data_IF_309669908520
#
_entry.id   IF_309669908520
#
_cell.length_a   1.000
_cell.length_b   1.000
_cell.length_c   1.000
_cell.angle_alpha   90.00
_cell.angle_beta   90.00
_cell.angle_gamma   90.00
#
_symmetry.space_group_name_H-M   'P 1'
#
loop_
_entity.id
_entity.type
_entity.pdbx_description
1 polymer ?
#
# COMPACT_ATOMS: atom_id res chain seq x y z
N UNK A 1 15.46 11.83 7.41
CA UNK A 1 14.82 11.09 6.31
C UNK A 1 12.88 11.18 6.93
N UNK A 2 11.91 11.57 6.01
CA UNK A 2 11.00 11.98 6.03
C UNK A 2 10.13 10.71 6.66
N UNK A 3 10.30 9.50 5.82
CA UNK A 3 9.49 8.11 6.93
C UNK A 3 10.09 7.60 7.53
N UNK A 4 9.09 7.06 8.49
CA UNK A 4 10.35 5.77 9.94
C UNK A 4 9.03 4.88 9.84
N UNK A 5 9.20 3.71 9.98
CA UNK A 5 8.29 2.56 10.18
C UNK A 5 7.90 3.15 11.87
N UNK A 6 6.36 2.81 11.59
CA UNK A 6 5.46 3.17 12.72
C UNK A 6 4.80 4.12 12.66
N UNK A 7 5.01 5.02 11.84
CA UNK A 7 4.25 6.23 11.26
C UNK A 7 3.12 6.26 10.92
N UNK A 8 2.00 6.40 11.11
CA UNK A 8 0.25 6.88 10.46
C UNK A 8 0.41 8.04 9.42
N UNK A 9 -0.24 8.07 8.43
CA UNK A 9 -0.14 9.17 7.32
C UNK A 9 -1.74 9.44 6.84
N UNK A 10 -2.21 10.61 7.06
CA UNK A 10 -3.30 11.46 6.18
C UNK A 10 -2.57 11.22 4.52
N UNK A 11 -3.57 10.74 3.69
CA UNK A 11 -3.32 11.23 2.08
C UNK A 11 -3.83 11.46 0.93
N UNK A 12 -4.13 11.71 0.13
CA UNK A 12 -5.04 12.50 -0.90
C UNK A 12 -5.75 11.07 -0.68
N UNK A 13 -7.06 11.34 -0.20
CA UNK A 13 -7.76 9.82 -0.68
C UNK A 13 -8.60 9.82 -1.64
N UNK A 14 -9.45 8.94 -2.19
CA UNK A 14 -10.80 8.78 -2.97
C UNK A 14 -11.72 9.19 -2.33
N UNK A 15 -12.64 9.56 -2.93
CA UNK A 15 -13.89 10.17 -2.71
C UNK A 15 -14.44 8.89 -2.05
N UNK A 16 -15.39 9.24 -0.38
CA UNK A 16 -15.81 8.57 -0.07
C UNK A 16 -14.89 7.75 1.09
N UNK A 17 -13.64 7.96 0.86
CA UNK A 17 -12.39 7.19 1.84
C UNK A 17 -12.03 8.40 2.46
N UNK A 18 -12.18 9.35 2.90
CA UNK A 18 -11.65 10.19 3.84
C UNK A 18 -11.14 10.04 5.39
N UNK A 19 -11.14 9.17 5.40
CA UNK A 19 -10.44 8.69 6.27
C UNK A 19 -9.70 7.76 6.77
N UNK A 20 -9.68 7.52 5.52
CA UNK A 20 -8.49 6.07 5.09
C UNK A 20 -6.86 6.65 5.35
N UNK A 21 -5.83 6.07 6.41
CA UNK A 21 -4.64 6.42 6.54
C UNK A 21 -3.80 5.30 6.02
N UNK A 22 -2.53 5.67 5.90
CA UNK A 22 -1.69 4.63 5.53
C UNK A 22 -0.42 4.33 6.58
N UNK A 23 -0.14 3.27 6.80
CA UNK A 23 0.94 2.67 7.78
C UNK A 23 2.37 2.41 6.97
N UNK A 24 3.63 2.99 7.72
CA UNK A 24 4.92 2.36 7.29
C UNK A 24 5.15 1.41 8.11
N UNK A 25 5.69 0.62 7.25
CA UNK A 25 5.71 -1.02 8.14
C UNK A 25 7.38 -1.31 7.91
N UNK A 26 7.65 -0.75 6.68
CA UNK A 26 9.45 -1.21 6.59
C UNK A 26 9.77 -0.69 5.71
N UNK A 27 11.03 0.01 5.55
CA UNK A 27 11.81 0.60 4.41
C UNK A 27 12.80 -0.12 4.09
N UNK A 28 13.18 -0.09 2.94
CA UNK A 28 14.12 -0.89 2.50
C UNK A 28 14.76 -0.17 0.71
N UNK A 29 16.17 -0.61 0.56
CA UNK A 29 16.90 0.63 -0.16
C UNK A 29 17.51 -0.40 -1.19
N UNK A 30 17.21 -0.55 -2.07
CA UNK A 30 17.83 -1.09 -3.53
C UNK A 30 18.61 -0.28 -4.48
N UNK A 31 19.73 -1.14 -4.69
CA UNK A 31 20.67 -0.01 -5.82
C UNK A 31 20.04 0.48 -6.98
N UNK A 32 18.88 0.33 -7.88
CA UNK A 32 18.63 0.65 -8.84
C UNK A 32 17.56 1.33 -8.60
N UNK A 33 16.67 1.47 -7.42
CA UNK A 33 15.07 1.70 -7.46
C UNK A 33 15.43 2.54 -6.46
N UNK A 34 16.35 2.52 -5.26
CA UNK A 34 16.51 3.65 -4.26
C UNK A 34 15.20 2.98 -3.23
N UNK A 35 14.89 4.02 -2.38
CA UNK A 35 14.03 3.86 -1.35
C UNK A 35 12.69 2.67 -1.54
N UNK A 36 12.49 1.37 -0.95
CA UNK A 36 10.83 1.17 -1.08
C UNK A 36 10.67 1.02 -0.05
N UNK A 37 9.24 1.92 0.09
CA UNK A 37 8.32 1.94 1.78
C UNK A 37 7.45 1.11 1.69
N UNK A 38 7.42 -0.04 2.36
CA UNK A 38 5.67 -0.76 2.60
C UNK A 38 5.05 -0.28 3.65
N UNK A 39 3.90 -0.23 2.85
CA UNK A 39 3.12 0.20 3.77
C UNK A 39 1.52 -0.39 3.70
N UNK A 40 0.79 -0.54 4.64
CA UNK A 40 -0.67 -0.77 4.65
C UNK A 40 -1.52 0.29 4.40
N UNK A 41 -2.76 0.18 4.15
CA UNK A 41 -4.18 1.17 4.24
C UNK A 41 -4.86 0.35 4.56
N UNK A 42 -5.72 1.37 5.60
CA UNK A 42 -6.77 0.90 6.04
C UNK A 42 -7.90 2.17 5.95
N UNK A 43 -8.81 1.76 6.51
CA UNK A 43 -10.06 2.56 6.07
C UNK A 43 -11.24 3.16 4.96
N UNK A 44 -10.74 1.75 3.96
CA UNK A 44 -10.63 1.63 2.34
C UNK A 44 -12.33 1.31 2.16
N UNK A 45 -13.09 1.52 1.32
CA UNK A 45 -14.19 1.21 0.47
C UNK A 45 -13.96 0.33 -0.72
N UNK A 46 -12.97 0.00 -0.76
CA UNK A 46 -12.96 -1.11 -2.67
C UNK A 46 -14.12 -1.97 -2.60
N UNK A 47 -14.48 -2.07 -3.47
CA UNK A 47 -15.59 -3.27 -4.15
C UNK A 47 -14.66 -4.39 -4.29
N UNK A 48 -15.33 -4.89 -3.68
CA UNK A 48 -14.54 -6.54 -3.43
C UNK A 48 -16.21 -7.85 -3.60
N UNK A 49 -16.91 -8.13 -4.72
CA UNK A 49 -17.62 -9.21 -4.56
C UNK A 49 -17.64 -10.56 -3.85
N UNK A 50 -16.35 -11.27 -3.51
CA UNK A 50 -16.15 -11.91 -3.24
C UNK A 50 -15.84 -12.03 -1.76
N UNK A 51 -16.35 -10.90 -0.91
CA UNK A 51 -16.34 -10.55 0.55
C UNK A 51 -17.63 -10.56 1.21
N UNK A 52 -17.70 -11.07 2.12
CA UNK A 52 -19.10 -11.04 2.62
C UNK A 52 -19.82 -9.72 3.29
N UNK A 53 -19.58 -8.36 3.16
CA UNK A 53 -19.85 -8.06 3.40
C UNK A 53 -19.77 -6.69 1.74
N UNK A 54 -19.44 -7.21 1.04
CA UNK A 54 -18.82 -6.96 -0.53
C UNK A 54 -17.81 -6.11 -0.59
N UNK A 55 -17.28 -5.86 0.42
CA UNK A 55 -16.16 -4.06 0.41
C UNK A 55 -14.67 -4.95 1.01
N UNK A 56 -13.79 -4.57 0.80
CA UNK A 56 -11.90 -4.54 1.49
C UNK A 56 -12.07 -3.16 1.97
N UNK A 57 -11.72 -3.02 3.07
CA UNK A 57 -11.44 -2.48 4.20
C UNK A 57 -9.82 -1.98 4.43
N UNK A 58 -8.88 -2.80 3.47
CA UNK A 58 -7.26 -2.80 3.92
C UNK A 58 -6.95 -3.71 3.18
N UNK A 59 -5.61 -3.12 2.45
CA UNK A 59 -4.54 -3.40 2.07
C UNK A 59 -3.40 -3.66 2.77
N UNK A 60 -2.77 -4.80 2.73
CA UNK A 60 -1.92 -5.75 4.51
C UNK A 60 -0.57 -4.74 3.82
N UNK A 61 -0.34 -4.82 2.36
CA UNK A 61 1.12 -4.65 2.20
C UNK A 61 1.19 -3.96 0.59
N UNK A 62 1.83 -2.78 0.56
CA UNK A 62 1.75 -1.98 -1.07
C UNK A 62 3.33 -1.74 -0.98
N UNK A 63 4.44 -2.39 -1.97
CA UNK A 63 5.70 -1.67 -1.88
C UNK A 63 5.26 -0.55 -2.81
N UNK A 64 6.25 0.68 -2.34
CA UNK A 64 5.71 2.39 -2.90
C UNK A 64 7.23 3.10 -3.08
N UNK A 65 7.21 3.80 -4.05
CA UNK A 65 8.87 4.53 -4.24
C UNK A 65 8.71 6.11 -3.44
N UNK A 66 9.33 6.38 -2.72
CA UNK A 66 9.66 7.41 -1.79
C UNK A 66 8.98 8.53 -2.60
N UNK A 67 9.08 8.69 -3.84
CA UNK A 67 8.71 9.96 -4.96
C UNK A 67 6.75 9.48 -4.86
N UNK A 68 6.40 8.51 -5.47
CA UNK A 68 5.19 8.65 -4.98
C UNK A 68 4.42 8.87 -3.85
N UNK A 69 5.02 8.60 -3.06
CA UNK A 69 4.84 8.39 -1.83
C UNK A 69 4.32 9.89 -1.06
N UNK A 70 5.52 10.40 -1.18
CA UNK A 70 5.43 12.43 -1.36
C UNK A 70 4.36 12.61 -1.83
N UNK A 71 4.28 12.12 -2.90
CA UNK A 71 3.28 12.79 -3.70
C UNK A 71 1.63 12.60 -3.67
N UNK A 72 1.58 11.68 -2.25
CA UNK A 72 0.38 11.30 -1.65
C UNK A 72 -0.11 11.71 -0.56
N UNK A 73 0.99 11.61 0.52
CA UNK A 73 0.97 11.85 1.99
C UNK A 73 0.36 13.34 1.95
N UNK A 74 -0.57 13.83 2.77
CA UNK A 74 -0.51 15.19 3.83
C UNK A 74 -0.36 15.57 4.92
N UNK A 75 -0.35 15.17 6.04
CA UNK A 75 -0.24 15.41 7.05
C UNK A 75 0.19 13.96 7.80
N UNK A 76 1.10 14.13 8.73
CA UNK A 76 1.25 12.64 10.13
C UNK A 76 0.50 12.61 11.00
N UNK A 77 0.00 11.78 10.79
CA UNK A 77 -0.88 11.63 11.48
C UNK A 77 -0.88 11.10 13.30
N UNK A 78 0.03 9.98 13.07
CA UNK A 78 0.56 9.53 14.38
C UNK A 78 2.05 9.28 14.43
N UNK A 79 3.01 9.47 15.38
CA UNK A 79 4.41 9.24 14.85
C UNK A 79 4.91 7.94 15.00
N UNK A 80 3.87 7.30 15.54
CA UNK A 80 4.54 6.22 16.43
C UNK A 80 3.42 5.02 17.26
N UNK A 81 3.07 3.83 16.01
CA UNK A 81 2.47 2.54 16.14
C UNK A 81 2.54 1.76 16.40
N UNK A 82 1.83 0.53 16.38
CA UNK A 82 2.39 -0.88 16.67
C UNK A 82 2.53 -1.57 15.33
N UNK A 83 3.34 -2.11 15.13
CA UNK A 83 3.81 -2.66 13.25
C UNK A 83 4.21 -4.12 13.88
N UNK A 84 3.17 -4.73 12.71
CA UNK A 84 3.41 -6.35 12.96
C UNK A 84 4.66 -6.72 12.63
N UNK A 85 5.18 -7.79 13.72
CA UNK A 85 6.62 -8.96 13.21
C UNK A 85 6.19 -9.26 11.93
N UNK A 86 4.96 -9.80 11.80
CA UNK A 86 5.44 -10.21 10.38
C UNK A 86 4.72 -9.49 9.18
N UNK A 87 4.99 -8.49 8.49
CA UNK A 87 3.87 -7.99 7.35
C UNK A 87 3.18 -9.27 6.57
N UNK A 88 1.77 -9.50 6.64
CA UNK A 88 1.35 -10.34 5.28
C UNK A 88 2.01 -10.13 4.10
N UNK A 89 2.44 -10.51 3.46
CA UNK A 89 2.41 -10.43 1.72
C UNK A 89 3.74 -10.15 1.67
N UNK A 90 4.11 -9.84 2.53
CA UNK A 90 6.00 -9.31 2.14
C UNK A 90 6.68 -10.29 1.88
N UNK A 91 6.38 -11.44 2.61
CA UNK A 91 7.93 -12.56 2.01
C UNK A 91 7.24 -13.16 0.86
N UNK A 92 6.20 -12.91 0.09
CA UNK A 92 5.92 -13.36 -1.12
C UNK A 92 6.05 -12.52 -2.14
N UNK A 93 5.62 -11.22 -1.70
CA UNK A 93 6.17 -10.08 -2.64
C UNK A 93 7.96 -10.01 -2.91
N UNK A 94 8.67 -10.38 -1.40
CA UNK A 94 9.88 -9.94 -1.74
C UNK A 94 10.64 -11.23 -2.44
N UNK A 95 9.88 -12.53 -2.55
CA UNK A 95 10.73 -13.82 -3.64
C UNK A 95 10.34 -13.39 -4.99
N UNK A 96 9.12 -13.10 -4.71
CA UNK A 96 8.55 -12.36 -6.56
C UNK A 96 9.78 -11.00 -6.99
N UNK A 97 10.00 -10.51 -6.28
CA UNK A 97 10.74 -9.25 -6.73
C UNK A 97 12.04 -9.87 -7.16
N UNK A 98 13.03 -10.77 -5.66
CA UNK A 98 14.08 -11.10 -6.44
C UNK A 98 14.34 -12.11 -7.09
N UNK A 99 13.34 -12.17 -7.64
CA UNK A 99 13.14 -13.23 -9.12
C UNK A 99 12.49 -12.20 -10.56
N UNK A 100 12.70 -10.42 -10.11
CA UNK A 100 11.99 -9.97 -11.29
C UNK A 100 10.53 -10.38 -11.77
N UNK A 101 10.25 -10.83 -10.61
CA UNK A 101 8.29 -11.38 -11.03
C UNK A 101 7.21 -10.26 -10.42
N UNK A 102 8.08 -9.08 -9.60
CA UNK A 102 6.79 -8.23 -8.54
C UNK A 102 7.63 -7.14 -8.92
N UNK A 103 7.23 -5.69 -8.75
CA UNK A 103 7.31 -4.44 -8.62
C UNK A 103 7.40 -3.67 -7.73
N UNK A 104 7.18 -2.24 -7.86
CA UNK A 104 7.30 -1.62 -6.61
C UNK A 104 6.36 -0.40 -7.43
N UNK A 105 5.34 -0.21 -6.88
CA UNK A 105 4.18 1.33 -7.13
C UNK A 105 4.78 2.28 -6.80
N UNK A 106 4.76 3.07 -8.08
CA UNK A 106 5.35 4.47 -8.57
C UNK A 106 4.34 5.62 -9.26
N UNK A 107 3.22 4.98 -8.85
CA UNK A 107 2.29 5.93 -9.00
C UNK A 107 0.97 6.30 -7.53
N UNK A 108 0.67 7.14 -7.39
CA UNK A 108 -0.04 7.81 -6.30
C UNK A 108 -0.97 6.57 -5.65
N UNK A 109 -0.95 6.52 -4.33
CA UNK A 109 -1.80 5.86 -3.46
C UNK A 109 -3.64 5.84 -3.80
N UNK A 110 -3.88 6.93 -3.94
CA UNK A 110 -5.34 6.79 -5.04
C UNK A 110 -5.55 6.19 -6.03
N UNK A 111 -4.35 6.22 -6.94
CA UNK A 111 -4.26 5.63 -8.25
C UNK A 111 -4.19 4.16 -7.63
N UNK A 112 -3.48 3.96 -7.10
CA UNK A 112 -3.20 2.02 -6.72
C UNK A 112 -4.29 1.65 -6.26
N UNK A 113 -5.17 1.95 -5.46
CA UNK A 113 -6.27 2.10 -4.63
C UNK A 113 -7.12 1.39 -6.40
N UNK A 114 -7.05 2.43 -6.94
CA UNK A 114 -8.03 2.29 -8.44
C UNK A 114 -7.79 0.95 -8.82
N UNK A 115 -6.34 0.96 -9.15
CA UNK A 115 -5.98 -0.39 -9.95
C UNK A 115 -6.42 -1.24 -9.14
N UNK A 116 -6.34 -1.78 -7.87
CA UNK A 116 -5.98 -2.87 -6.86
C UNK A 116 -8.30 -2.84 -7.03
N UNK A 117 -8.89 -2.06 -7.15
CA UNK A 117 -10.29 -2.57 -7.11
C UNK A 117 -10.84 -3.07 -8.39
N UNK A 118 -10.04 -2.49 -9.46
CA UNK A 118 -10.37 -2.86 -10.74
C UNK A 118 -9.82 -4.43 -10.84
N UNK A 119 -8.44 -4.97 -10.42
CA UNK A 119 -8.23 -5.82 -10.63
C UNK A 119 -9.09 -7.11 -9.69
N UNK A 120 -9.85 -6.49 -8.42
CA UNK A 120 -10.18 -7.33 -7.87
C UNK A 120 -12.05 -7.64 -8.34
N UNK A 121 -12.57 -6.68 -9.26
CA UNK A 121 -13.99 -6.94 -9.77
C UNK A 121 -13.82 -7.46 -11.48
N UNK A 122 -12.80 -7.08 -12.21
CA UNK A 122 -12.69 -7.85 -13.27
C UNK A 122 -11.67 -9.15 -13.11
N UNK A 123 -11.09 -9.61 -12.60
CA UNK A 123 -10.34 -10.77 -11.48
C UNK A 123 -9.01 -10.84 -13.01
N UNK A 124 -8.81 -9.60 -13.74
CA UNK A 124 -7.39 -9.61 -14.48
C UNK A 124 -6.25 -9.74 -13.61
N UNK A 125 -6.02 -9.19 -12.52
CA UNK A 125 -4.48 -9.17 -11.89
C UNK A 125 -4.28 -11.14 -11.73
N UNK A 126 -5.95 -12.07 -11.57
CA UNK A 126 -5.37 -13.06 -11.46
C UNK A 126 -5.20 -14.46 -12.47
N UNK A 127 -5.76 -13.80 -13.72
CA UNK A 127 -6.04 -15.03 -14.73
C UNK A 127 -4.56 -15.22 -15.18
N UNK A 128 -4.05 -14.15 -15.09
CA UNK A 128 -2.49 -13.86 -15.87
C UNK A 128 -1.46 -15.11 -15.06
#
# INVERSE_FOLDING_TARGET
MKYKVGQEWNYKTRKGEENSTLKILKIEEYPKIGKVIHISIGGLKVINPDSKEGIAEEFSHIPITEKALDESVTELKNEKIKVPKNIEGYSYWKKEFDQKQAGVFSISVSEIVNSMEEEIITGNGIIE
#
